data_IF_173982170275
#
_entry.id   IF_173982170275
#
_cell.length_a   1.000
_cell.length_b   1.000
_cell.length_c   1.000
_cell.angle_alpha   90.00
_cell.angle_beta   90.00
_cell.angle_gamma   90.00
#
_symmetry.space_group_name_H-M   'P 1'
#
loop_
_entity.id
_entity.type
_entity.pdbx_description
1 polymer ?
#
# COMPACT_ATOMS: atom_id res chain seq x y z
N UNK A 1 12.96 -0.53 -12.62
CA UNK A 1 11.87 0.58 -12.60
C UNK A 1 12.54 1.40 -11.16
N UNK A 2 12.20 2.82 -11.44
CA UNK A 2 12.76 3.69 -10.18
C UNK A 2 11.56 3.30 -9.26
N UNK A 3 11.64 3.11 -7.97
CA UNK A 3 10.61 2.78 -6.65
C UNK A 3 9.76 4.76 -6.64
N UNK A 4 9.18 5.09 -7.48
CA UNK A 4 8.75 6.25 -6.68
C UNK A 4 8.01 6.20 -5.21
N UNK A 5 8.10 7.17 -4.65
CA UNK A 5 7.88 7.18 -3.20
C UNK A 5 6.66 6.87 -3.23
N UNK A 6 6.23 6.05 -2.28
CA UNK A 6 4.58 5.45 -1.98
C UNK A 6 3.70 6.87 -1.65
N UNK A 7 2.55 7.74 -1.66
CA UNK A 7 1.98 8.39 -1.31
C UNK A 7 0.79 8.02 -0.20
N UNK A 8 0.89 8.19 0.61
CA UNK A 8 0.04 8.45 1.81
C UNK A 8 -0.95 9.56 2.08
N UNK A 9 -1.88 9.62 2.17
CA UNK A 9 -2.64 10.41 2.58
C UNK A 9 -3.69 9.99 4.04
N UNK A 10 -2.98 10.98 5.07
CA UNK A 10 -3.56 10.55 6.64
C UNK A 10 -3.32 11.41 7.31
N UNK A 11 -4.61 12.19 7.74
CA UNK A 11 -4.80 13.86 8.63
C UNK A 11 -3.51 13.47 9.55
N UNK A 12 -2.95 14.72 9.41
CA UNK A 12 -1.94 15.11 10.58
C UNK A 12 -2.50 14.89 11.84
N UNK A 13 -3.89 15.22 12.24
CA UNK A 13 -4.33 14.83 13.54
C UNK A 13 -5.87 14.26 13.75
N UNK A 14 -6.07 13.97 14.45
CA UNK A 14 -7.24 13.02 15.07
C UNK A 14 -7.80 13.42 16.28
N UNK A 15 -8.96 13.36 17.16
CA UNK A 15 -9.27 13.51 18.32
C UNK A 15 -9.25 12.01 18.49
N UNK A 16 -8.92 11.68 20.01
CA UNK A 16 -9.23 10.32 20.44
C UNK A 16 -10.76 9.65 20.13
N UNK A 17 -10.48 8.60 19.50
CA UNK A 17 -12.16 7.92 19.23
C UNK A 17 -12.02 8.37 17.96
N UNK A 18 -11.60 9.04 17.02
CA UNK A 18 -12.02 9.46 15.96
C UNK A 18 -11.85 8.19 14.83
N UNK A 19 -12.89 7.85 14.05
CA UNK A 19 -12.47 7.23 12.74
C UNK A 19 -11.92 7.78 11.52
N UNK A 20 -10.99 7.72 11.37
CA UNK A 20 -10.05 8.66 9.90
C UNK A 20 -10.52 7.68 8.74
N UNK A 21 -10.40 8.07 7.17
CA UNK A 21 -9.82 7.68 6.65
C UNK A 21 -8.31 7.77 6.27
N UNK A 22 -8.19 6.42 5.61
CA UNK A 22 -6.58 6.31 5.00
C UNK A 22 -6.76 5.77 3.63
N UNK A 23 -6.00 6.68 3.01
CA UNK A 23 -5.15 6.54 1.43
C UNK A 23 -3.89 6.21 0.89
N UNK A 24 -3.86 5.16 0.28
CA UNK A 24 -2.44 4.80 -0.27
C UNK A 24 -2.48 4.62 -1.53
N UNK A 25 -1.29 5.13 -2.16
CA UNK A 25 -1.06 4.96 -4.10
C UNK A 25 0.28 4.41 -3.79
N UNK A 26 0.91 3.32 -4.46
CA UNK A 26 2.69 3.11 -5.05
C UNK A 26 2.58 2.91 -6.90
N UNK A 27 3.39 3.44 -6.72
CA UNK A 27 3.90 3.45 -8.52
C UNK A 27 4.27 1.79 -8.72
N UNK A 28 3.70 0.90 -9.01
CA UNK A 28 3.83 -0.44 -9.74
C UNK A 28 3.01 -0.73 -10.95
N UNK A 29 3.48 -1.36 -11.93
CA UNK A 29 3.27 -1.82 -13.44
C UNK A 29 2.13 -2.51 -13.00
N UNK A 30 1.92 -3.35 -11.97
CA UNK A 30 1.33 -4.97 -11.97
C UNK A 30 1.14 -5.61 -13.22
N UNK A 31 2.21 -5.94 -13.63
CA UNK A 31 2.67 -7.15 -14.86
C UNK A 31 1.70 -7.93 -14.69
N UNK A 32 0.40 -8.13 -15.24
CA UNK A 32 -0.69 -9.49 -14.80
C UNK A 32 -0.66 -10.61 -15.08
N UNK A 33 0.97 -11.11 -16.14
CA UNK A 33 0.83 -12.15 -16.86
C UNK A 33 0.13 -12.61 -17.53
N UNK A 34 -0.44 -11.61 -18.52
CA UNK A 34 -2.08 -11.85 -19.77
C UNK A 34 -1.29 -11.38 -20.61
N UNK A 35 -0.64 -10.37 -20.40
CA UNK A 35 -0.16 -9.77 -21.72
C UNK A 35 0.71 -10.22 -22.34
N UNK A 36 0.88 -9.97 -23.48
CA UNK A 36 1.76 -10.31 -24.55
C UNK A 36 2.73 -9.34 -25.19
N UNK A 37 4.00 -9.59 -25.64
CA UNK A 37 5.15 -8.48 -26.35
C UNK A 37 4.74 -8.21 -27.39
N UNK A 38 5.64 -7.97 -28.17
CA UNK A 38 5.78 -8.11 -30.06
C UNK A 38 6.06 -8.79 -30.46
N UNK A 39 6.79 -9.94 -29.95
CA UNK A 39 7.54 -11.26 -30.54
C UNK A 39 5.86 -12.35 -30.51
N UNK A 40 4.84 -12.15 -29.25
CA UNK A 40 3.59 -12.51 -29.38
C UNK A 40 4.21 -13.69 -27.98
N UNK A 41 4.95 -13.23 -27.08
CA UNK A 41 5.56 -14.19 -25.80
C UNK A 41 4.65 -13.44 -24.64
N UNK A 42 3.98 -14.28 -23.75
CA UNK A 42 3.59 -14.50 -22.82
C UNK A 42 4.82 -13.30 -21.82
N UNK A 43 4.50 -12.04 -21.19
CA UNK A 43 5.37 -11.37 -20.51
C UNK A 43 5.22 -11.92 -19.07
N UNK A 44 5.88 -12.24 -18.35
CA UNK A 44 6.17 -12.85 -16.95
C UNK A 44 4.94 -11.67 -16.02
N UNK A 45 4.01 -12.26 -14.90
CA UNK A 45 3.28 -11.61 -13.63
C UNK A 45 4.35 -10.76 -13.13
N UNK A 46 4.54 -10.00 -12.81
CA UNK A 46 5.20 -8.72 -12.09
C UNK A 46 4.33 -8.22 -11.37
N UNK A 47 3.52 -8.63 -9.96
CA UNK A 47 2.42 -7.80 -9.54
C UNK A 47 3.49 -7.19 -8.15
N UNK A 48 3.03 -6.29 -7.21
CA UNK A 48 2.88 -6.27 -5.76
C UNK A 48 1.73 -7.46 -5.44
N UNK A 49 2.25 -8.45 -4.31
CA UNK A 49 1.45 -9.67 -4.19
C UNK A 49 1.12 -9.49 -2.25
N UNK A 50 2.18 -8.13 -1.98
CA UNK A 50 0.63 -8.79 -0.48
C UNK A 50 1.17 -6.74 0.00
N UNK A 51 0.05 -6.42 0.82
CA UNK A 51 0.23 -5.36 1.41
C UNK A 51 -0.23 -5.68 2.97
N UNK A 52 0.30 -4.57 3.71
CA UNK A 52 -0.23 -4.13 5.33
C UNK A 52 0.11 -3.14 5.62
N UNK A 53 -0.68 -2.96 6.65
CA UNK A 53 -0.73 -1.15 7.25
C UNK A 53 -1.21 -1.34 8.77
N UNK A 54 0.44 -1.04 9.54
CA UNK A 54 0.43 -1.14 10.98
C UNK A 54 0.39 0.04 11.72
N UNK A 55 -0.33 -0.02 12.40
CA UNK A 55 -0.49 1.71 13.89
C UNK A 55 0.62 1.25 14.99
N UNK A 56 1.50 1.74 15.26
CA UNK A 56 2.37 1.79 16.84
C UNK A 56 2.70 0.33 16.53
N UNK A 57 2.72 -0.75 15.64
CA UNK A 57 3.56 -1.99 15.37
C UNK A 57 2.01 -2.90 15.61
N UNK A 58 0.99 -2.38 15.60
CA UNK A 58 -0.22 -3.36 15.95
C UNK A 58 -0.41 -3.46 14.20
N UNK A 59 -1.57 -4.49 13.95
CA UNK A 59 -2.02 -4.50 12.62
C UNK A 59 -3.27 -3.70 12.43
N UNK A 60 -3.37 -3.00 11.49
CA UNK A 60 -4.38 -2.81 11.03
C UNK A 60 -5.48 -3.02 10.09
N UNK A 61 -4.90 -3.10 8.88
CA UNK A 61 -5.37 -4.05 7.61
C UNK A 61 -4.06 -4.65 6.89
N UNK A 62 -4.29 -5.58 6.42
CA UNK A 62 -3.55 -6.61 5.59
C UNK A 62 -4.53 -6.92 4.55
N UNK A 63 -3.20 -7.68 3.10
CA UNK A 63 -4.28 -8.33 2.16
C UNK A 63 -3.08 -9.41 0.96
N UNK A 64 -3.23 -10.26 0.81
CA UNK A 64 -2.77 -10.38 -0.81
C UNK A 64 -3.32 -9.54 -1.66
N UNK A 65 -2.54 -9.79 -2.98
CA UNK A 65 -3.26 -9.16 -3.54
C UNK A 65 -2.77 -10.30 -4.97
N UNK A 66 -3.81 -9.87 -6.31
CA UNK A 66 -3.27 -10.78 -7.02
C UNK A 66 -3.09 -10.13 -8.56
N UNK A 67 -3.60 -11.01 -9.53
CA UNK A 67 -3.04 -9.77 -10.94
C UNK A 67 -3.94 -9.46 -11.01
N UNK A 68 -5.88 -9.18 -10.48
CA UNK A 68 -6.68 -8.60 -11.45
C UNK A 68 -6.70 -7.27 -10.37
N UNK A 69 -5.56 -6.86 -9.48
CA UNK A 69 -5.56 -5.13 -9.17
C UNK A 69 -4.46 -4.58 -10.28
N UNK A 70 -5.37 -3.44 -10.69
CA UNK A 70 -4.86 -1.95 -11.44
C UNK A 70 -3.48 -1.60 -11.05
N UNK A 71 -2.74 -1.59 -12.13
CA UNK A 71 -1.50 -0.91 -11.72
C UNK A 71 -1.88 0.59 -11.36
N UNK A 72 -0.47 0.62 -10.58
CA UNK A 72 -0.84 1.63 -9.27
C UNK A 72 -1.94 1.27 -8.37
N UNK A 73 -0.98 0.48 -7.10
CA UNK A 73 -2.62 -0.02 -6.55
C UNK A 73 -3.06 0.82 -5.69
N UNK A 74 -4.35 1.11 -5.74
CA UNK A 74 -4.53 2.33 -4.67
C UNK A 74 -5.54 1.41 -3.21
N UNK A 75 -5.41 1.84 -2.20
CA UNK A 75 -6.54 1.24 -0.72
C UNK A 75 -7.03 2.50 -0.47
N UNK A 76 -7.92 2.31 0.06
CA UNK A 76 -8.63 3.41 0.99
C UNK A 76 -9.32 2.34 2.24
N UNK A 77 -9.02 2.72 3.48
CA UNK A 77 -9.87 1.96 4.16
C UNK A 77 -9.62 2.97 5.46
N UNK A 78 -10.97 2.53 7.08
CA UNK A 78 -10.77 3.28 7.91
C UNK A 78 -9.76 3.05 9.07
N UNK A 79 -9.30 3.80 10.24
CA UNK A 79 -9.04 3.17 11.36
C UNK A 79 -9.44 4.34 12.11
N UNK A 80 -9.71 3.51 13.57
CA UNK A 80 -10.19 4.58 14.73
C UNK A 80 -8.98 4.65 15.68
N UNK A 81 -8.47 5.83 15.62
CA UNK A 81 -7.11 6.44 16.36
C UNK A 81 -7.85 7.06 17.91
N UNK A 82 -6.84 5.98 18.47
CA UNK A 82 -6.66 6.49 20.54
C UNK A 82 -6.06 7.37 20.53
N UNK A 83 -4.85 6.91 19.80
CA UNK A 83 -3.79 7.89 20.54
C UNK A 83 -2.73 8.55 19.35
N UNK A 84 -1.92 9.11 19.82
CA UNK A 84 -0.79 9.87 18.74
C UNK A 84 0.29 8.40 18.41
N UNK A 85 0.50 8.83 17.11
CA UNK A 85 1.42 7.24 16.59
C UNK A 85 1.78 7.23 15.10
N UNK A 86 2.34 6.25 14.54
CA UNK A 86 3.27 6.38 13.49
C UNK A 86 2.24 5.01 12.53
N UNK A 87 1.71 5.28 11.16
CA UNK A 87 1.24 4.69 10.67
C UNK A 87 2.46 3.95 9.82
N UNK A 88 2.74 3.10 9.61
CA UNK A 88 3.79 2.12 8.84
C UNK A 88 2.89 1.25 8.30
N UNK A 89 3.24 1.33 6.47
CA UNK A 89 2.76 0.81 5.67
C UNK A 89 3.80 -0.19 4.66
N UNK A 90 3.53 -1.32 4.29
CA UNK A 90 4.73 -1.92 3.49
C UNK A 90 3.82 -2.72 2.37
N UNK A 91 4.66 -3.31 1.14
CA UNK A 91 4.47 -3.67 -0.04
C UNK A 91 5.40 -4.45 -0.21
N UNK A 92 5.42 -5.79 -0.67
CA UNK A 92 5.59 -6.71 -1.27
C UNK A 92 5.86 -7.22 -2.46
N UNK A 93 6.52 -7.51 -3.30
CA UNK A 93 6.16 -7.39 -5.13
C UNK A 93 6.68 -9.00 -5.04
N UNK A 94 6.67 -9.24 -6.53
CA UNK A 94 6.44 -11.09 -6.75
C UNK A 94 8.46 -11.34 -6.37
N UNK A 95 9.12 -10.28 -6.66
CA UNK A 95 11.02 -10.37 -6.28
C UNK A 95 11.00 -10.40 -5.23
N UNK A 96 10.32 -10.40 -4.13
CA UNK A 96 10.43 -10.21 -2.92
C UNK A 96 10.99 -8.50 -2.69
N UNK A 97 11.07 -7.66 -3.30
CA UNK A 97 11.12 -5.98 -3.24
C UNK A 97 9.78 -5.62 -2.32
N UNK A 98 11.09 -5.04 -1.07
CA UNK A 98 10.21 -4.54 0.07
C UNK A 98 10.22 -2.80 -0.71
N UNK A 99 8.73 -2.49 -0.27
CA UNK A 99 8.33 -1.05 -0.33
C UNK A 99 7.78 -0.35 1.05
N UNK A 100 9.16 0.64 1.76
CA UNK A 100 7.97 0.45 3.16
C UNK A 100 7.17 2.44 3.17
N UNK A 101 6.39 2.83 3.89
CA UNK A 101 6.47 4.32 3.92
C UNK A 101 5.94 4.46 5.48
N UNK A 102 6.16 5.48 5.76
CA UNK A 102 5.75 5.76 7.44
C UNK A 102 5.13 7.24 7.26
N UNK A 103 3.81 7.54 8.15
CA UNK A 103 3.23 8.58 8.36
C UNK A 103 2.90 8.84 9.68
N UNK A 104 3.18 10.05 10.49
CA UNK A 104 2.97 10.67 11.76
C UNK A 104 1.16 10.77 11.87
N UNK A 105 0.84 10.17 12.66
CA UNK A 105 -0.39 11.33 13.57
C UNK A 105 -0.58 11.88 14.52
N UNK A 106 -0.72 13.01 14.81
CA UNK A 106 -1.31 13.75 16.89
C UNK A 106 -2.22 13.57 16.89
N UNK A 107 -2.56 13.32 18.23
CA UNK A 107 -3.81 13.74 18.77
C UNK A 107 -3.99 15.73 18.73
N UNK A 108 -5.16 15.68 18.80
CA UNK A 108 -5.63 17.25 18.78
C UNK A 108 -6.26 17.46 19.87
#
# INVERSE_FOLDING_TARGET
>A
MAIAKPRMKIPKSAAAGDIITIKTLVSHAMESGQRKDLDGEVIPRMIINKFSCEFNGNPVFSCDMHSAVSANPYFEFSARIEEAGTFKMTWVDDNGVVIEAEQDIALR
#
